data_IF_832324510380
#
_entry.id   IF_832324510380
#
_cell.length_a   1.000
_cell.length_b   1.000
_cell.length_c   1.000
_cell.angle_alpha   90.00
_cell.angle_beta   90.00
_cell.angle_gamma   90.00
#
_symmetry.space_group_name_H-M   'P 1'
#
loop_
_entity.id
_entity.type
_entity.pdbx_description
1 polymer ?
#
# COMPACT_ATOMS: atom_id res chain seq x y z
N UNK A 1 -2.64 -4.58 70.84
CA UNK A 1 -3.47 -3.35 71.18
C UNK A 1 -2.97 -2.15 70.86
N UNK A 2 -3.77 -0.98 69.71
CA UNK A 2 -4.93 -0.68 68.74
C UNK A 2 -4.54 -0.44 67.55
N UNK A 3 -4.70 -1.00 66.27
CA UNK A 3 -5.40 -1.02 65.29
C UNK A 3 -5.54 0.74 65.05
N UNK A 4 -4.99 0.80 63.58
CA UNK A 4 -5.89 1.88 62.11
C UNK A 4 -5.53 2.82 62.32
N UNK A 5 -4.58 3.40 61.67
CA UNK A 5 -4.14 5.19 61.20
C UNK A 5 -4.00 4.90 59.85
N UNK A 6 -5.33 5.15 59.08
CA UNK A 6 -5.02 5.50 57.54
C UNK A 6 -4.08 5.50 56.84
N UNK A 7 -4.71 4.59 55.91
CA UNK A 7 -4.47 4.12 54.13
C UNK A 7 -5.54 4.97 53.75
N UNK A 8 -5.39 5.86 52.65
CA UNK A 8 -6.23 6.75 52.21
C UNK A 8 -6.29 6.73 50.95
N UNK A 9 -7.17 6.36 49.70
CA UNK A 9 -7.69 5.84 48.35
C UNK A 9 -6.17 5.34 47.64
N UNK A 10 -7.07 4.50 46.92
CA UNK A 10 -8.55 3.97 46.10
C UNK A 10 -7.73 2.30 45.83
N UNK A 11 -8.98 1.94 46.00
CA UNK A 11 -9.51 0.57 45.40
C UNK A 11 -10.40 0.00 46.23
N UNK A 12 -12.00 0.42 45.70
CA UNK A 12 -12.84 -0.84 45.57
C UNK A 12 -14.20 0.21 44.67
N UNK A 13 -14.17 -0.35 43.66
CA UNK A 13 -14.75 -1.30 43.14
C UNK A 13 -16.55 -1.73 43.01
N UNK A 14 -17.74 -1.24 42.15
CA UNK A 14 -18.55 -1.72 41.22
C UNK A 14 -20.11 -1.48 42.28
N UNK A 15 -21.11 -1.39 41.55
CA UNK A 15 -22.43 -1.77 41.17
C UNK A 15 -23.19 -1.37 42.64
N UNK A 16 -24.21 -0.23 42.04
CA UNK A 16 -25.39 -0.75 42.24
C UNK A 16 -26.64 0.46 40.76
N UNK A 17 -27.52 -0.18 40.99
CA UNK A 17 -28.24 0.46 39.64
C UNK A 17 -29.55 1.41 40.61
N UNK A 18 -30.28 1.85 39.72
CA UNK A 18 -31.75 2.08 39.82
C UNK A 18 -31.61 3.50 40.49
N UNK A 19 -32.41 4.92 39.67
CA UNK A 19 -33.16 5.66 39.70
C UNK A 19 -34.36 5.56 38.28
N UNK A 20 -35.88 4.77 38.57
CA UNK A 20 -36.50 5.85 37.90
C UNK A 20 -37.22 6.38 37.72
N UNK A 21 -37.67 6.67 36.45
CA UNK A 21 -38.82 7.00 36.39
C UNK A 21 -39.55 6.74 35.13
N UNK A 22 -41.10 6.80 35.26
CA UNK A 22 -41.82 5.98 34.34
C UNK A 22 -43.06 6.56 33.76
N UNK A 23 -42.91 6.74 32.39
CA UNK A 23 -44.42 7.06 31.82
C UNK A 23 -44.41 6.77 30.29
N UNK A 24 -45.03 5.26 29.88
CA UNK A 24 -46.19 4.96 29.57
C UNK A 24 -46.80 5.82 28.40
N UNK A 25 -47.02 5.35 27.20
CA UNK A 25 -47.36 3.77 26.88
C UNK A 25 -47.56 3.95 25.41
N UNK A 26 -47.23 2.47 25.10
CA UNK A 26 -47.81 1.93 23.37
C UNK A 26 -48.94 2.86 22.39
N UNK A 27 -49.08 2.54 21.26
CA UNK A 27 -49.20 1.04 20.22
C UNK A 27 -48.68 1.29 18.99
N UNK A 28 -48.79 1.11 17.60
CA UNK A 28 -48.70 -0.77 17.69
C UNK A 28 -47.67 -1.08 16.49
N UNK A 29 -47.62 -2.42 16.14
CA UNK A 29 -46.56 -3.27 15.10
C UNK A 29 -48.02 -3.49 14.06
N UNK A 30 -46.95 -3.30 12.90
CA UNK A 30 -47.83 -3.76 11.76
C UNK A 30 -46.46 -3.91 10.71
N UNK A 31 -46.27 -5.50 9.61
CA UNK A 31 -45.22 -6.05 8.99
C UNK A 31 -46.38 -6.22 7.97
N UNK A 32 -46.21 -5.61 6.72
CA UNK A 32 -46.64 -6.80 5.56
C UNK A 32 -46.02 -5.71 3.97
N UNK A 33 -45.43 -7.15 3.50
CA UNK A 33 -44.69 -7.00 2.02
C UNK A 33 -45.78 -7.66 1.36
N UNK A 34 -45.42 -7.45 0.14
CA UNK A 34 -45.71 -6.33 -1.00
C UNK A 34 -46.46 -6.98 -2.24
N UNK A 35 -47.07 -5.98 -2.92
CA UNK A 35 -47.80 -6.01 -4.07
C UNK A 35 -47.54 -5.13 -5.28
N UNK A 36 -46.98 -6.17 -6.66
CA UNK A 36 -46.85 -5.77 -7.55
C UNK A 36 -48.12 -5.42 -8.34
N UNK A 37 -47.67 -4.72 -10.03
CA UNK A 37 -48.70 -4.37 -10.77
C UNK A 37 -49.14 -2.83 -11.42
N UNK A 38 -48.14 -2.58 -11.71
CA UNK A 38 -48.50 -2.11 -13.61
C UNK A 38 -49.74 -0.78 -14.06
N UNK A 39 -48.95 0.29 -14.21
CA UNK A 39 -49.11 1.02 -15.45
C UNK A 39 -50.63 1.52 -16.23
N UNK A 40 -49.79 2.65 -16.57
CA UNK A 40 -50.44 3.62 -18.19
C UNK A 40 -51.63 4.65 -18.13
N UNK A 41 -51.14 5.55 -18.18
CA UNK A 41 -51.53 6.96 -19.19
C UNK A 41 -52.72 7.16 -18.43
N UNK A 42 -53.19 8.64 -18.60
CA UNK A 42 -52.89 9.56 -20.08
C UNK A 42 -52.87 11.07 -19.78
N UNK A 43 -52.42 11.66 -20.64
CA UNK A 43 -52.22 12.97 -21.26
C UNK A 43 -53.30 14.48 -20.13
N UNK A 44 -52.45 15.61 -19.97
CA UNK A 44 -52.48 16.50 -20.86
C UNK A 44 -54.02 17.21 -20.80
N UNK A 45 -53.63 18.70 -20.50
CA UNK A 45 -53.42 19.49 -21.33
C UNK A 45 -53.14 21.00 -20.76
N UNK A 46 -52.44 21.83 -20.68
CA UNK A 46 -52.28 23.28 -21.18
C UNK A 46 -53.74 24.09 -20.07
N UNK A 47 -53.71 25.14 -19.91
CA UNK A 47 -52.42 26.12 -20.12
C UNK A 47 -53.08 27.59 -19.18
N UNK A 48 -51.73 28.43 -18.77
CA UNK A 48 -52.03 29.54 -18.52
C UNK A 48 -50.18 30.22 -18.02
N UNK A 49 -49.60 30.74 -19.27
CA UNK A 49 -48.44 31.38 -19.10
C UNK A 49 -48.92 33.02 -18.83
N UNK A 50 -48.54 33.35 -17.93
CA UNK A 50 -48.26 35.07 -17.12
C UNK A 50 -47.14 35.36 -17.37
N UNK A 51 -46.65 35.77 -18.17
CA UNK A 51 -45.04 36.71 -18.31
C UNK A 51 -45.42 37.68 -16.62
N UNK A 52 -44.37 37.70 -16.34
CA UNK A 52 -43.66 39.14 -15.18
C UNK A 52 -42.22 38.33 -15.42
N UNK A 53 -41.41 39.35 -15.97
CA UNK A 53 -40.16 39.65 -16.56
C UNK A 53 -39.44 40.15 -15.30
N UNK A 54 -38.67 39.75 -14.77
CA UNK A 54 -37.96 40.92 -13.67
C UNK A 54 -36.59 39.66 -13.41
N UNK A 55 -35.56 40.11 -14.64
CA UNK A 55 -33.84 39.27 -14.55
C UNK A 55 -33.84 38.73 -13.40
N UNK A 56 -33.93 37.56 -13.38
CA UNK A 56 -33.64 36.02 -12.42
C UNK A 56 -32.90 35.56 -13.17
N UNK A 57 -31.38 34.84 -12.85
CA UNK A 57 -30.01 33.95 -13.62
C UNK A 57 -30.71 32.67 -13.17
N UNK A 58 -31.03 31.59 -13.54
CA UNK A 58 -31.56 30.56 -13.93
C UNK A 58 -30.03 29.88 -13.66
N UNK A 59 -29.61 29.18 -11.94
CA UNK A 59 -28.78 28.64 -11.78
C UNK A 59 -29.94 27.80 -11.43
N UNK A 60 -29.31 26.92 -12.68
CA UNK A 60 -29.26 25.04 -12.41
C UNK A 60 -28.52 24.45 -10.71
N UNK A 61 -29.57 23.98 -9.79
CA UNK A 61 -29.02 23.46 -8.82
C UNK A 61 -28.25 22.37 -9.28
N UNK A 62 -27.00 22.48 -9.03
CA UNK A 62 -26.24 21.41 -8.85
C UNK A 62 -26.49 20.62 -7.77
N UNK A 63 -26.51 19.06 -7.54
CA UNK A 63 -26.99 18.38 -6.61
C UNK A 63 -25.41 18.65 -6.24
N UNK A 64 -25.64 18.20 -4.82
CA UNK A 64 -23.94 18.17 -4.10
C UNK A 64 -23.24 17.57 -4.66
N UNK A 65 -22.26 17.67 -4.88
CA UNK A 65 -20.79 17.10 -5.30
C UNK A 65 -20.39 15.92 -3.75
N UNK A 66 -20.37 14.61 -4.02
CA UNK A 66 -20.38 13.17 -3.02
C UNK A 66 -18.62 13.90 -2.54
N UNK A 67 -18.32 15.04 -1.81
CA UNK A 67 -17.29 15.21 -0.97
C UNK A 67 -16.21 14.03 -0.48
N UNK A 68 -16.56 12.77 -1.01
CA UNK A 68 -16.18 11.50 -0.66
C UNK A 68 -15.18 11.16 -1.64
N UNK A 69 -15.33 11.80 -3.50
CA UNK A 69 -14.61 11.59 -4.36
C UNK A 69 -13.69 12.17 -4.73
N UNK A 70 -12.19 12.02 -3.83
CA UNK A 70 -10.94 12.51 -4.09
C UNK A 70 -10.46 11.77 -4.93
N UNK A 71 -10.90 11.46 -6.73
CA UNK A 71 -10.18 11.37 -6.93
C UNK A 71 -9.09 11.56 -7.85
N UNK A 72 -8.10 11.26 -6.77
CA UNK A 72 -6.58 11.67 -7.19
C UNK A 72 -5.40 10.92 -8.00
N UNK A 73 -5.72 11.94 -9.33
CA UNK A 73 -4.30 10.52 -10.65
C UNK A 73 -3.69 10.43 -9.57
N UNK A 74 -3.20 8.96 -10.19
CA UNK A 74 -2.25 8.15 -9.64
C UNK A 74 -0.67 9.17 -9.85
N UNK A 75 -0.24 8.76 -8.81
CA UNK A 75 1.11 9.50 -8.71
C UNK A 75 2.54 8.47 -9.14
N UNK A 76 3.51 9.74 -10.21
CA UNK A 76 4.54 8.97 -10.57
C UNK A 76 5.34 9.74 -10.53
N UNK A 77 6.18 10.45 -9.70
CA UNK A 77 7.17 10.99 -9.24
C UNK A 77 8.47 10.81 -8.97
N UNK A 78 9.83 11.20 -9.02
CA UNK A 78 10.67 11.24 -9.03
C UNK A 78 10.84 12.65 -8.37
N UNK A 79 12.01 12.54 -7.52
CA UNK A 79 12.98 14.15 -7.00
C UNK A 79 14.49 13.53 -6.67
N UNK A 80 14.96 14.91 -6.07
CA UNK A 80 16.60 14.58 -5.62
C UNK A 80 15.92 14.32 -3.86
N UNK A 81 16.98 14.07 -3.41
CA UNK A 81 16.99 13.31 -1.99
C UNK A 81 16.54 14.97 -1.30
N UNK A 82 15.16 15.08 -0.65
CA UNK A 82 15.58 16.00 0.13
C UNK A 82 16.07 16.09 1.62
N UNK A 83 16.51 17.01 2.19
CA UNK A 83 17.26 17.13 3.66
C UNK A 83 16.13 16.05 4.75
N UNK A 84 15.24 16.41 4.83
CA UNK A 84 14.47 15.42 5.19
C UNK A 84 14.80 14.05 5.23
N UNK A 85 14.67 13.46 3.87
CA UNK A 85 14.58 11.78 2.95
C UNK A 85 16.59 11.65 3.58
N UNK A 86 17.43 12.62 3.32
CA UNK A 86 18.54 12.00 3.46
C UNK A 86 19.11 12.18 5.29
N UNK A 87 18.16 12.96 5.87
CA UNK A 87 17.98 12.36 7.58
C UNK A 87 17.60 11.05 7.62
N UNK A 88 16.45 10.70 7.43
CA UNK A 88 16.03 9.37 7.30
C UNK A 88 16.83 8.54 7.13
N UNK A 89 17.70 8.34 6.25
CA UNK A 89 18.53 7.49 5.42
C UNK A 89 19.85 6.97 6.12
N UNK A 90 20.28 8.36 6.39
CA UNK A 90 21.66 8.70 6.95
C UNK A 90 22.06 7.36 8.19
N UNK A 91 22.99 6.86 7.88
CA UNK A 91 23.49 5.95 9.34
C UNK A 91 22.90 4.74 9.40
N UNK A 92 21.48 4.40 8.45
CA UNK A 92 20.69 3.40 8.52
C UNK A 92 20.33 3.03 7.33
N UNK A 93 20.19 2.80 6.22
CA UNK A 93 19.78 2.34 4.86
C UNK A 93 21.47 3.09 3.89
N UNK A 94 21.61 4.22 3.98
CA UNK A 94 22.89 4.76 3.66
C UNK A 94 24.04 5.75 4.40
N UNK A 95 25.09 4.74 4.48
CA UNK A 95 26.01 5.31 5.61
C UNK A 95 27.77 5.21 5.11
N UNK A 96 28.78 5.71 5.81
CA UNK A 96 29.99 5.93 5.56
C UNK A 96 30.02 4.68 4.93
N UNK A 97 31.03 4.64 3.66
CA UNK A 97 31.52 3.83 2.63
C UNK A 97 30.66 2.98 1.77
N UNK A 98 29.23 3.49 1.60
CA UNK A 98 28.47 3.13 0.39
C UNK A 98 28.59 3.02 -1.04
N UNK A 99 28.81 2.64 -2.09
CA UNK A 99 29.29 2.66 -3.08
C UNK A 99 28.96 3.85 -4.03
N UNK A 100 27.76 4.45 -3.49
CA UNK A 100 26.70 5.29 -4.33
C UNK A 100 26.25 6.93 -3.68
N UNK A 101 26.92 7.85 -3.97
CA UNK A 101 26.77 9.23 -3.12
C UNK A 101 25.02 9.27 -3.22
N UNK A 102 25.12 10.08 -2.25
CA UNK A 102 23.42 11.09 -1.99
C UNK A 102 22.83 11.54 -2.94
N UNK A 103 23.70 12.18 -3.72
CA UNK A 103 23.55 12.92 -5.24
C UNK A 103 23.24 11.98 -6.51
N UNK A 104 23.74 10.65 -6.12
CA UNK A 104 23.48 10.29 -7.19
C UNK A 104 21.66 8.96 -7.16
N UNK A 105 21.48 9.30 -6.08
CA UNK A 105 20.42 7.96 -5.77
C UNK A 105 19.11 9.31 -5.78
N UNK A 106 17.93 8.83 -6.30
CA UNK A 106 16.73 9.26 -6.44
C UNK A 106 15.92 8.99 -5.50
N UNK A 107 14.76 9.79 -5.11
CA UNK A 107 13.32 9.12 -4.34
C UNK A 107 12.37 9.84 -5.00
N UNK A 108 11.42 8.23 -5.30
CA UNK A 108 10.39 8.11 -5.76
C UNK A 108 9.32 7.83 -5.18
N UNK A 109 8.11 8.34 -5.78
CA UNK A 109 6.33 8.49 -4.79
C UNK A 109 6.24 7.67 -5.86
N UNK A 110 5.12 6.60 -5.52
CA UNK A 110 4.57 6.26 -6.79
C UNK A 110 3.09 5.22 -6.08
N UNK A 111 1.81 5.52 -6.89
CA UNK A 111 0.59 5.18 -6.25
C UNK A 111 0.62 3.75 -7.15
N UNK A 112 -0.03 2.28 -6.10
CA UNK A 112 -0.13 0.87 -6.20
C UNK A 112 -1.19 0.98 -5.39
N UNK A 113 -1.65 -0.57 -6.38
CA UNK A 113 -3.00 -1.38 -5.25
C UNK A 113 -2.73 -2.00 -4.76
N UNK A 114 -3.40 -2.22 -3.48
CA UNK A 114 -3.32 -3.33 -2.28
C UNK A 114 -3.86 -4.22 -2.48
N UNK A 115 -3.92 -5.43 -1.42
CA UNK A 115 -3.99 -6.61 -1.69
C UNK A 115 -5.43 -6.58 -1.80
N UNK A 116 -5.90 -5.52 -0.64
CA UNK A 116 -7.47 -5.03 -0.59
C UNK A 116 -8.34 -4.56 -2.05
N UNK A 117 -7.45 -3.88 -2.87
CA UNK A 117 -8.06 -3.21 -3.59
C UNK A 117 -7.72 -2.18 -4.21
N UNK A 118 -7.22 -1.39 -2.97
CA UNK A 118 -7.56 0.00 -2.25
C UNK A 118 -6.01 0.89 -2.97
N UNK A 119 -6.14 1.58 -3.76
CA UNK A 119 -4.55 2.49 -4.02
C UNK A 119 -4.38 3.10 -3.02
N UNK A 120 -2.78 3.23 -2.76
CA UNK A 120 -1.76 3.64 -1.94
C UNK A 120 -0.90 4.43 -2.48
N UNK A 121 -0.24 4.85 -1.77
CA UNK A 121 1.04 5.50 -1.92
C UNK A 121 2.24 4.86 -1.51
N UNK A 122 3.47 4.83 -2.35
CA UNK A 122 4.66 3.83 -1.78
C UNK A 122 6.07 5.04 -2.12
N UNK A 123 6.87 4.74 -1.47
CA UNK A 123 8.40 5.22 -1.24
C UNK A 123 9.33 4.44 -1.63
N UNK A 124 10.20 4.56 -2.34
CA UNK A 124 11.44 4.05 -2.45
C UNK A 124 12.39 5.34 -3.13
N UNK A 125 13.80 4.45 -2.86
CA UNK A 125 14.95 5.12 -3.57
C UNK A 125 15.84 4.46 -4.36
N UNK A 126 16.25 4.86 -5.64
CA UNK A 126 17.33 4.12 -5.81
C UNK A 126 18.11 5.07 -7.35
N UNK A 127 18.94 4.16 -8.07
CA UNK A 127 20.06 5.12 -8.38
C UNK A 127 19.30 5.69 -9.39
N UNK A 128 19.30 7.28 -9.37
CA UNK A 128 18.81 8.58 -10.25
C UNK A 128 18.99 7.80 -11.86
N UNK A 129 20.40 7.11 -12.17
CA UNK A 129 19.94 6.70 -13.54
C UNK A 129 18.93 5.59 -14.10
N UNK A 130 18.27 5.01 -13.19
CA UNK A 130 17.22 3.76 -13.31
C UNK A 130 15.94 5.00 -13.09
N UNK A 131 15.88 5.61 -12.25
CA UNK A 131 14.77 6.46 -11.58
C UNK A 131 13.08 6.76 -12.42
N UNK A 132 13.18 6.85 -14.12
CA UNK A 132 12.49 7.30 -14.84
C UNK A 132 11.76 5.93 -15.29
N UNK A 133 12.95 4.76 -15.06
CA UNK A 133 12.55 3.29 -16.18
C UNK A 133 11.73 2.64 -14.68
N UNK A 134 12.03 3.15 -13.63
CA UNK A 134 11.04 2.54 -11.90
C UNK A 134 9.89 2.99 -11.93
N UNK A 135 9.63 4.50 -12.68
CA UNK A 135 8.57 4.80 -12.82
C UNK A 135 7.59 4.22 -13.57
N UNK A 136 8.36 4.64 -15.01
CA UNK A 136 7.00 3.08 -15.93
C UNK A 136 7.07 2.08 -15.51
N UNK A 137 7.92 1.16 -14.94
CA UNK A 137 7.35 0.04 -14.70
C UNK A 137 6.25 0.15 -13.72
N UNK A 138 6.57 0.69 -12.26
CA UNK A 138 5.37 1.09 -11.25
C UNK A 138 3.72 1.33 -12.29
N UNK A 139 3.79 2.50 -13.42
CA UNK A 139 2.74 2.60 -13.74
C UNK A 139 2.27 1.53 -14.70
N UNK A 140 3.44 1.08 -15.66
CA UNK A 140 2.51 -0.54 -15.60
C UNK A 140 2.12 -1.59 -14.55
N UNK A 141 2.70 -1.77 -13.42
CA UNK A 141 1.92 -2.90 -12.62
C UNK A 141 0.83 -1.79 -11.79
N UNK A 142 0.68 -0.74 -11.83
CA UNK A 142 -0.93 0.19 -11.85
C UNK A 142 -1.87 -0.17 -12.43
N UNK A 143 -1.44 0.06 -13.46
CA UNK A 143 -2.72 -0.02 -14.61
C UNK A 143 -2.58 -1.49 -15.12
N UNK A 144 -2.43 -2.49 -14.70
CA UNK A 144 -2.63 -4.15 -14.71
C UNK A 144 -3.23 -4.23 -13.45
N UNK A 145 -3.05 -3.16 -12.10
CA UNK A 145 -3.91 -3.31 -11.06
C UNK A 145 -3.01 -4.91 -10.15
N UNK A 146 -1.73 -4.83 -10.29
CA UNK A 146 -0.88 -5.91 -10.08
C UNK A 146 -0.87 -5.71 -8.38
N UNK A 147 -1.05 -6.51 -7.23
CA UNK A 147 -1.43 -6.22 -6.11
C UNK A 147 0.22 -5.88 -5.38
N UNK A 148 0.40 -4.83 -4.62
CA UNK A 148 1.88 -4.78 -3.75
C UNK A 148 1.31 -4.51 -2.23
N UNK A 149 2.00 -5.29 -1.56
CA UNK A 149 1.19 -5.79 0.09
C UNK A 149 1.56 -4.35 0.73
N UNK A 150 3.00 -3.43 0.39
CA UNK A 150 3.52 -2.69 1.27
C UNK A 150 4.53 -1.91 0.34
N UNK A 151 4.86 -0.71 0.09
CA UNK A 151 6.28 -0.26 -0.45
C UNK A 151 6.17 1.11 0.78
N UNK A 152 7.30 0.77 1.53
CA UNK A 152 8.37 1.79 2.26
C UNK A 152 9.23 2.03 2.10
N UNK A 153 10.08 2.80 2.72
CA UNK A 153 11.71 2.83 2.82
C UNK A 153 12.11 1.55 3.75
N UNK A 154 13.18 1.39 3.67
CA UNK A 154 13.44 -0.30 3.98
C UNK A 154 14.20 0.90 5.98
N UNK A 155 14.55 2.02 6.17
CA UNK A 155 14.69 2.59 7.11
C UNK A 155 13.52 2.85 8.19
N UNK A 156 12.37 2.54 7.53
CA UNK A 156 11.22 2.00 8.76
C UNK A 156 11.52 0.91 9.61
N UNK A 157 12.32 0.28 9.31
CA UNK A 157 12.73 -1.01 9.56
C UNK A 157 14.35 -0.98 10.29
N UNK A 158 14.86 0.11 10.39
CA UNK A 158 16.41 0.09 10.61
C UNK A 158 17.09 -0.14 9.68
N UNK A 159 16.77 -0.47 8.63
CA UNK A 159 17.49 -1.00 7.60
C UNK A 159 17.82 -2.68 7.75
N UNK A 160 16.81 -3.29 8.35
CA UNK A 160 17.12 -5.13 8.62
C UNK A 160 16.33 -5.47 7.79
N UNK A 161 16.54 -6.10 6.81
CA UNK A 161 16.06 -6.76 5.55
C UNK A 161 14.81 -8.09 6.36
N UNK A 162 15.47 -8.66 7.59
CA UNK A 162 14.63 -9.83 7.72
C UNK A 162 12.78 -9.14 8.16
N UNK A 163 13.29 -8.13 9.23
CA UNK A 163 12.03 -7.12 9.40
C UNK A 163 10.79 -6.97 8.29
N UNK A 164 11.51 -5.69 7.30
CA UNK A 164 11.36 -5.60 6.41
C UNK A 164 10.71 -6.86 5.54
N UNK A 165 11.19 -7.95 4.89
CA UNK A 165 10.35 -9.48 4.52
C UNK A 165 9.63 -9.74 5.33
N UNK A 166 9.48 -9.70 6.75
CA UNK A 166 8.74 -10.42 7.38
C UNK A 166 6.99 -9.43 7.14
N UNK A 167 7.42 -8.29 7.10
CA UNK A 167 6.07 -6.87 7.04
C UNK A 167 5.86 -6.93 5.96
N UNK A 168 6.38 -8.48 4.58
CA UNK A 168 6.06 -7.98 3.62
C UNK A 168 6.15 -6.40 2.98
N UNK A 169 7.44 -6.44 2.98
CA UNK A 169 7.63 -4.71 2.84
C UNK A 169 8.18 -4.60 1.04
N UNK A 170 8.17 -3.95 0.23
CA UNK A 170 8.81 -3.70 -1.53
C UNK A 170 9.10 -2.70 -1.03
N UNK A 171 10.89 -3.24 -0.93
CA UNK A 171 11.90 -2.31 -1.12
C UNK A 171 13.10 -2.61 -2.15
N UNK A 172 13.66 -0.81 -2.01
CA UNK A 172 14.83 -1.15 -3.37
C UNK A 172 16.46 -1.19 -2.50
N UNK A 173 16.74 0.64 -2.38
CA UNK A 173 17.83 1.34 -2.07
C UNK A 173 18.19 0.36 -0.50
N UNK A 174 19.05 -0.49 -0.05
CA UNK A 174 20.03 -0.77 1.02
C UNK A 174 21.43 -0.95 0.60
N UNK A 175 21.90 -0.18 1.83
CA UNK A 175 23.42 -0.52 1.68
C UNK A 175 23.89 -1.77 3.00
N UNK A 176 23.87 -2.71 2.39
CA UNK A 176 24.21 -4.35 3.14
C UNK A 176 25.12 -4.63 2.05
N UNK A 177 25.88 -5.88 2.73
CA UNK A 177 26.45 -6.77 1.99
C UNK A 177 25.65 -7.94 1.97
N UNK A 178 25.71 -8.82 0.99
CA UNK A 178 25.13 -10.12 0.88
C UNK A 178 25.43 -11.20 1.72
N UNK A 179 24.16 -11.66 2.04
CA UNK A 179 24.08 -12.50 3.22
C UNK A 179 25.49 -13.63 3.19
N UNK A 180 26.26 -13.73 4.12
CA UNK A 180 27.70 -15.14 4.45
C UNK A 180 29.06 -14.05 3.15
N UNK A 181 28.28 -13.11 2.71
CA UNK A 181 29.85 -12.63 1.67
C UNK A 181 30.28 -11.20 2.14
N UNK A 182 31.35 -10.86 1.48
CA UNK A 182 31.98 -9.67 1.64
C UNK A 182 31.56 -8.74 0.33
N UNK A 183 30.87 -8.97 -0.44
CA UNK A 183 30.15 -8.44 -1.90
C UNK A 183 29.18 -7.84 -1.45
N UNK A 184 29.23 -6.57 -1.83
CA UNK A 184 27.66 -5.21 -1.89
C UNK A 184 26.75 -6.03 -2.41
N UNK A 185 25.55 -5.75 -1.75
CA UNK A 185 24.04 -6.03 -2.63
C UNK A 185 24.06 -5.20 -4.04
N UNK A 186 23.09 -5.39 -4.67
CA UNK A 186 23.26 -4.50 -5.64
C UNK A 186 21.94 -3.91 -5.09
N UNK A 187 21.12 -3.93 -3.76
CA UNK A 187 20.93 -3.11 -3.17
C UNK A 187 21.51 -1.70 -2.34
N UNK A 188 22.46 -2.05 -2.20
CA UNK A 188 23.33 -0.78 -1.93
C UNK A 188 23.95 -0.22 -2.90
N UNK A 189 23.59 -0.04 -4.62
CA UNK A 189 23.55 0.34 -5.02
C UNK A 189 22.27 0.99 -5.75
N UNK A 190 21.26 0.78 -5.25
CA UNK A 190 20.15 1.37 -5.83
C UNK A 190 19.51 0.64 -6.98
N UNK A 191 20.09 -0.24 -7.40
CA UNK A 191 20.01 -0.68 -8.68
C UNK A 191 19.38 -2.30 -8.35
N UNK A 192 18.55 -2.56 -7.60
CA UNK A 192 17.91 -4.11 -6.85
C UNK A 192 16.23 -3.32 -6.67
N UNK A 193 15.32 -4.02 -6.74
CA UNK A 193 14.28 -3.90 -6.10
C UNK A 193 13.91 -5.49 -5.58
N UNK A 194 12.87 -5.72 -4.07
CA UNK A 194 12.67 -6.94 -3.80
C UNK A 194 10.86 -6.72 -3.95
N UNK A 195 9.93 -7.44 -4.68
CA UNK A 195 9.00 -7.34 -4.39
C UNK A 195 7.77 -7.99 -3.79
N UNK A 196 6.93 -7.96 -3.16
CA UNK A 196 5.94 -8.91 -2.50
C UNK A 196 6.69 -10.14 -1.57
N UNK A 197 7.93 -9.94 -0.52
CA UNK A 197 8.56 -11.04 -0.03
C UNK A 197 7.84 -12.20 0.49
N UNK A 198 6.57 -12.21 0.94
CA UNK A 198 5.82 -13.26 1.56
C UNK A 198 5.10 -14.20 0.00
N UNK A 199 5.09 -13.41 -0.66
CA UNK A 199 4.61 -14.14 -2.03
C UNK A 199 5.38 -14.69 -2.61
N UNK A 200 6.62 -13.85 -2.66
CA UNK A 200 7.75 -14.39 -3.79
C UNK A 200 9.21 -14.70 -2.56
N UNK A 201 9.21 -15.62 -1.60
CA UNK A 201 10.27 -15.63 -0.87
C UNK A 201 11.55 -15.98 -1.47
N UNK A 202 12.57 -15.90 -0.77
CA UNK A 202 14.18 -16.17 -1.46
C UNK A 202 14.22 -17.43 -0.55
N UNK A 203 14.59 -18.53 -1.15
CA UNK A 203 14.83 -19.92 -1.24
C UNK A 203 16.08 -20.51 -1.09
N UNK A 204 16.94 -20.65 -0.22
CA UNK A 204 18.22 -21.53 -0.46
C UNK A 204 18.42 -22.63 0.23
N UNK A 205 17.93 -24.00 -0.60
CA UNK A 205 17.85 -25.74 0.00
C UNK A 205 16.62 -25.22 0.81
N UNK A 206 16.53 -26.00 2.38
CA UNK A 206 15.55 -25.86 3.14
C UNK A 206 15.43 -24.08 3.98
N UNK A 207 16.28 -23.18 3.48
CA UNK A 207 15.86 -22.13 4.35
C UNK A 207 15.09 -21.17 3.53
N UNK A 208 13.99 -20.80 3.58
CA UNK A 208 12.89 -19.92 3.34
C UNK A 208 12.75 -18.18 4.20
N UNK A 209 13.02 -17.77 3.34
CA UNK A 209 12.64 -16.18 4.03
C UNK A 209 11.75 -15.32 3.03
N UNK A 210 10.63 -14.58 3.27
CA UNK A 210 10.09 -14.50 5.24
C UNK A 210 9.63 -16.10 4.88
N UNK A 211 9.55 -16.59 6.25
CA UNK A 211 9.01 -18.25 6.75
C UNK A 211 7.80 -18.63 6.29
N UNK A 212 6.93 -17.52 6.29
CA UNK A 212 5.27 -16.94 6.24
C UNK A 212 5.66 -17.52 4.38
N UNK A 213 6.56 -17.22 3.51
CA UNK A 213 6.56 -17.74 2.16
C UNK A 213 6.81 -18.80 2.18
N UNK A 214 6.59 -20.13 3.03
CA UNK A 214 6.52 -21.75 2.46
C UNK A 214 5.17 -22.08 1.96
N UNK A 215 4.35 -20.81 2.20
CA UNK A 215 3.08 -21.51 1.22
C UNK A 215 3.37 -21.14 -0.12
N UNK A 216 4.36 -20.42 -0.73
CA UNK A 216 4.28 -19.56 -2.03
C UNK A 216 5.05 -20.58 -2.56
N UNK A 217 5.57 -21.35 -1.96
CA UNK A 217 6.64 -22.88 -3.05
C UNK A 217 6.19 -23.34 -3.99
N UNK A 218 4.83 -23.70 -4.20
CA UNK A 218 4.15 -24.29 -5.07
C UNK A 218 4.11 -23.57 -6.29
N UNK A 219 4.96 -22.97 -6.81
CA UNK A 219 4.71 -21.95 -8.07
C UNK A 219 3.89 -22.37 -9.02
N UNK A 220 3.09 -24.01 -9.24
CA UNK A 220 1.91 -24.04 -10.18
C UNK A 220 0.65 -23.46 -9.51
N UNK A 221 0.75 -23.27 -7.81
CA UNK A 221 -0.46 -22.61 -7.50
C UNK A 221 -0.26 -21.20 -7.35
N UNK A 222 -0.43 -20.42 -8.57
CA UNK A 222 -0.43 -19.01 -9.03
C UNK A 222 -1.71 -18.41 -7.95
N UNK A 223 -1.27 -17.43 -6.86
CA UNK A 223 -1.88 -16.57 -6.21
C UNK A 223 -1.78 -15.22 -6.58
N UNK A 224 -2.61 -14.02 -6.21
CA UNK A 224 -2.39 -12.66 -6.08
C UNK A 224 -1.07 -11.84 -5.79
N UNK A 225 -0.50 -11.70 -6.13
CA UNK A 225 1.31 -10.81 -6.20
C UNK A 225 2.15 -12.04 -6.36
N UNK A 226 2.28 -13.13 -6.55
CA UNK A 226 3.24 -13.48 -7.07
C UNK A 226 3.86 -13.24 -8.28
N UNK A 227 5.10 -13.55 -8.49
CA UNK A 227 5.66 -13.23 -10.16
C UNK A 227 6.33 -14.11 -10.39
N UNK A 228 5.90 -14.93 -11.42
CA UNK A 228 5.50 -15.78 -12.28
C UNK A 228 6.14 -15.39 -13.37
N UNK A 229 6.58 -16.21 -14.07
CA UNK A 229 7.66 -16.40 -15.80
C UNK A 229 6.58 -15.84 -16.64
N UNK A 230 6.50 -15.03 -17.21
CA UNK A 230 5.64 -14.46 -18.29
C UNK A 230 4.48 -13.39 -18.07
N UNK A 231 3.91 -13.21 -16.80
CA UNK A 231 3.30 -12.38 -15.49
C UNK A 231 3.61 -10.50 -16.25
N UNK A 232 2.91 -10.05 -15.86
CA UNK A 232 2.81 -8.58 -15.46
C UNK A 232 3.99 -7.61 -14.76
N UNK A 233 4.84 -8.58 -13.92
CA UNK A 233 5.66 -8.06 -13.20
C UNK A 233 6.93 -8.23 -13.98
N UNK A 234 7.05 -9.85 -13.75
CA UNK A 234 8.24 -10.10 -14.86
C UNK A 234 8.09 -9.54 -15.80
N UNK A 235 7.22 -9.11 -16.45
CA UNK A 235 7.56 -8.52 -17.78
C UNK A 235 8.20 -7.31 -17.71
N UNK A 236 7.39 -6.25 -17.29
CA UNK A 236 7.63 -5.08 -17.09
C UNK A 236 9.13 -4.79 -16.67
N UNK A 237 9.19 -5.32 -16.07
CA UNK A 237 11.21 -5.44 -15.96
C UNK A 237 12.03 -6.25 -16.46
N UNK A 238 11.90 -7.26 -17.19
CA UNK A 238 12.71 -8.55 -17.54
C UNK A 238 12.89 -7.41 -19.30
N UNK A 239 11.91 -7.20 -19.68
CA UNK A 239 11.53 -6.54 -21.23
C UNK A 239 12.80 -5.26 -21.34
N UNK A 240 13.04 -4.92 -19.70
CA UNK A 240 13.91 -3.55 -19.79
C UNK A 240 14.98 -4.02 -18.91
N UNK A 241 15.30 -5.75 -19.56
CA UNK A 241 16.66 -5.75 -19.66
C UNK A 241 17.25 -6.02 -17.75
N UNK A 242 15.88 -5.95 -16.99
CA UNK A 242 16.42 -6.65 -15.43
C UNK A 242 16.50 -7.89 -15.49
N UNK A 243 17.36 -8.18 -14.43
CA UNK A 243 17.52 -10.00 -14.41
C UNK A 243 16.38 -10.61 -12.93
N UNK A 244 15.70 -11.36 -13.00
CA UNK A 244 15.04 -11.78 -12.51
C UNK A 244 15.89 -13.47 -11.76
N UNK A 245 15.78 -12.96 -9.70
CA UNK A 245 15.88 -13.95 -9.03
C UNK A 245 15.66 -15.29 -8.88
N UNK A 246 14.07 -15.20 -9.57
CA UNK A 246 13.28 -16.59 -9.46
C UNK A 246 13.77 -17.39 -11.04
N UNK A 247 14.99 -17.36 -11.59
CA UNK A 247 15.02 -17.37 -12.56
C UNK A 247 16.90 -18.01 -12.38
N UNK A 248 17.44 -17.61 -11.12
CA UNK A 248 18.84 -18.09 -10.64
C UNK A 248 18.49 -19.82 -10.25
N UNK A 249 19.57 -20.74 -10.45
CA UNK A 249 19.89 -21.88 -10.50
C UNK A 249 19.72 -22.35 -9.16
N UNK A 250 20.82 -22.07 -8.50
CA UNK A 250 21.13 -22.58 -7.17
C UNK A 250 20.64 -22.23 -5.73
N UNK A 251 20.40 -20.89 -6.30
CA UNK A 251 19.16 -19.84 -4.72
C UNK A 251 17.92 -19.91 -5.81
N UNK A 252 17.02 -19.59 -5.44
CA UNK A 252 15.54 -18.86 -5.53
C UNK A 252 15.00 -17.63 -5.00
N UNK A 253 15.45 -16.51 -5.44
CA UNK A 253 15.31 -15.12 -5.04
C UNK A 253 13.97 -14.37 -5.72
N UNK A 254 12.71 -14.93 -5.29
CA UNK A 254 11.79 -14.84 -6.60
C UNK A 254 11.02 -13.30 -6.33
N UNK A 255 11.53 -12.96 -5.33
CA UNK A 255 11.03 -11.05 -5.14
C UNK A 255 11.82 -10.78 -5.90
N UNK A 256 13.13 -10.71 -5.77
CA UNK A 256 13.98 -9.96 -6.76
C UNK A 256 14.56 -9.28 -8.27
N UNK A 257 14.69 -8.36 -8.16
CA UNK A 257 15.19 -8.49 -10.03
C UNK A 257 16.20 -7.45 -9.56
N UNK A 258 17.31 -7.59 -10.25
CA UNK A 258 18.64 -6.76 -10.88
C UNK A 258 19.07 -6.24 -11.76
N UNK A 259 19.70 -4.84 -11.78
CA UNK A 259 19.71 -4.95 -13.65
C UNK A 259 21.50 -4.33 -13.47
N UNK A 260 22.22 -4.63 -14.17
CA UNK A 260 23.44 -5.07 -14.60
C UNK A 260 24.26 -3.93 -15.22
N UNK A 261 24.35 -2.41 -14.53
CA UNK A 261 24.90 -0.90 -15.54
C UNK A 261 26.29 -0.42 -14.29
N UNK A 262 26.94 -0.93 -13.54
CA UNK A 262 27.89 -0.70 -12.72
C UNK A 262 28.68 -1.67 -13.01
#
# INVERSE_FOLDING_TARGET
MKLVSRLIKTLLVMIFVLSLDQTYLNITTTKVLPSTVQVHNQEAVDEEKMLYERGGVYIEDEEPEDANNTNLNPIFAREDLSEEVIQRISGVSWKEGAPIALSDLSYLIVSYWNFDGQECIGELIVYRKIAEEMLEIFQELYEAEFPIAKMKLIDEYGADDDLSMQDNNTSAFCFRKIEGSQKISKHGYGIAIDINPIQNPYVKGNKVLPSEGKTYLNRKDIRKGMITEGDVCYNAFVTRGWVWGGQWKTVKDYQHFEKDII
#
